data_IF_823684439402
#
_entry.id   IF_823684439402
#
_cell.length_a   1.000
_cell.length_b   1.000
_cell.length_c   1.000
_cell.angle_alpha   90.00
_cell.angle_beta   90.00
_cell.angle_gamma   90.00
#
_symmetry.space_group_name_H-M   'P 1'
#
loop_
_entity.id
_entity.type
_entity.pdbx_description
1 polymer ?
#
# COMPACT_ATOMS: atom_id res chain seq x y z
N UNK A 1 6.05 -9.94 22.52
CA UNK A 1 6.15 -9.31 20.87
C UNK A 1 5.55 -10.56 20.10
N UNK A 2 4.90 -10.14 18.99
CA UNK A 2 4.18 -10.66 17.63
C UNK A 2 5.40 -11.03 17.15
N UNK A 3 5.01 -12.49 16.46
CA UNK A 3 5.76 -13.48 16.17
C UNK A 3 6.14 -13.11 14.47
N UNK A 4 7.20 -13.31 13.62
CA UNK A 4 7.22 -12.74 11.90
C UNK A 4 6.24 -13.39 11.61
N UNK A 5 5.62 -14.72 11.84
CA UNK A 5 4.59 -15.17 11.03
C UNK A 5 2.91 -14.69 11.11
N UNK A 6 2.99 -14.23 12.32
CA UNK A 6 1.49 -13.50 12.74
C UNK A 6 1.54 -12.15 12.21
N UNK A 7 2.98 -11.54 12.10
CA UNK A 7 2.80 -9.73 11.89
C UNK A 7 2.37 -9.91 10.46
N UNK A 8 3.12 -10.87 9.50
CA UNK A 8 2.58 -11.09 7.75
C UNK A 8 1.26 -11.16 7.90
N UNK A 9 0.48 -12.35 8.45
CA UNK A 9 -0.95 -13.05 8.49
C UNK A 9 -2.02 -11.75 8.68
N UNK A 10 -1.54 -10.65 9.75
CA UNK A 10 -2.49 -9.42 10.22
C UNK A 10 -1.89 -8.45 8.90
N UNK A 11 -0.79 -8.09 8.27
CA UNK A 11 -0.24 -7.47 7.10
C UNK A 11 -1.57 -7.59 5.98
N UNK A 12 -1.45 -9.24 5.61
CA UNK A 12 -1.65 -9.62 4.63
C UNK A 12 -3.69 -9.64 5.05
N UNK A 13 -4.01 -9.88 6.12
CA UNK A 13 -5.78 -9.36 5.96
C UNK A 13 -5.83 -8.26 6.29
N UNK A 14 -5.37 -7.08 6.88
CA UNK A 14 -5.67 -5.64 6.58
C UNK A 14 -5.70 -5.04 5.38
N UNK A 15 -4.45 -5.95 4.55
CA UNK A 15 -4.66 -5.18 2.60
C UNK A 15 -5.69 -5.72 1.80
N UNK A 16 -6.46 -6.79 2.44
CA UNK A 16 -7.07 -7.67 2.08
C UNK A 16 -8.34 -7.03 1.96
N UNK A 17 -8.49 -6.35 3.28
CA UNK A 17 -9.65 -5.57 3.71
C UNK A 17 -9.74 -4.07 3.04
N UNK A 18 -9.07 -3.31 1.70
CA UNK A 18 -8.94 -2.59 0.89
C UNK A 18 -9.94 -2.72 0.13
N UNK A 19 -10.20 -4.31 -0.96
CA UNK A 19 -11.23 -4.73 -1.54
C UNK A 19 -12.95 -5.04 -0.88
N UNK A 20 -13.13 -4.64 0.80
CA UNK A 20 -14.06 -4.50 1.16
C UNK A 20 -15.50 -3.44 0.20
N UNK A 21 -16.25 -4.39 -0.15
CA UNK A 21 -17.48 -3.71 -0.41
C UNK A 21 -18.09 -2.44 0.37
N UNK A 22 -17.21 -2.47 1.49
CA UNK A 22 -17.73 -1.31 2.52
C UNK A 22 -16.57 -0.29 2.51
N UNK A 23 -16.95 0.97 1.96
CA UNK A 23 -16.00 2.12 2.50
C UNK A 23 -15.85 2.10 3.90
N UNK A 24 -16.81 2.40 4.83
CA UNK A 24 -16.34 2.14 6.30
C UNK A 24 -15.15 0.69 6.50
N UNK A 25 -14.72 -0.48 6.30
CA UNK A 25 -14.28 -1.52 5.95
C UNK A 25 -13.01 -1.34 5.77
N UNK A 26 -13.01 -0.45 4.53
CA UNK A 26 -11.69 0.27 3.64
C UNK A 26 -10.93 1.27 4.43
N UNK A 27 -12.22 2.57 4.87
CA UNK A 27 -11.65 3.33 6.02
C UNK A 27 -10.53 2.61 7.25
N UNK A 28 -11.07 1.73 7.93
CA UNK A 28 -11.12 1.30 9.18
C UNK A 28 -9.40 0.28 8.80
N UNK A 29 -9.49 -0.32 7.27
CA UNK A 29 -8.30 -0.63 6.77
C UNK A 29 -7.16 0.44 6.85
N UNK A 30 -6.96 1.04 6.40
CA UNK A 30 -6.13 2.50 6.10
C UNK A 30 -6.05 2.58 7.92
N UNK A 31 -6.89 3.43 8.54
CA UNK A 31 -6.60 3.40 9.82
C UNK A 31 -5.31 2.50 10.51
N UNK A 32 -6.04 1.00 10.33
CA UNK A 32 -4.88 0.43 10.81
C UNK A 32 -3.85 -0.09 10.61
N UNK A 33 -3.79 -0.06 8.48
CA UNK A 33 -2.53 0.23 8.51
C UNK A 33 -1.57 1.32 8.66
N UNK A 34 -2.17 2.42 9.34
CA UNK A 34 -1.25 3.60 9.40
C UNK A 34 -0.48 3.28 11.11
N UNK A 35 -0.99 2.37 11.65
CA UNK A 35 -0.89 1.54 13.41
C UNK A 35 0.30 0.57 12.70
N UNK A 36 -0.05 -0.26 11.54
CA UNK A 36 1.22 -1.63 11.36
C UNK A 36 2.30 -0.91 11.15
N UNK A 37 2.40 -0.03 9.94
CA UNK A 37 3.72 0.95 9.47
C UNK A 37 5.03 0.75 10.61
N UNK A 38 4.28 1.28 12.15
CA UNK A 38 4.88 1.83 12.91
C UNK A 38 5.02 0.51 14.11
N UNK A 39 4.83 -0.28 13.95
CA UNK A 39 4.56 -1.61 15.12
C UNK A 39 5.15 -2.95 14.08
N UNK A 40 5.26 -3.44 13.26
CA UNK A 40 5.79 -4.34 12.40
C UNK A 40 7.60 -4.35 11.87
N UNK A 41 8.32 -5.21 11.67
CA UNK A 41 9.15 -4.96 11.16
C UNK A 41 9.87 -4.75 9.96
N UNK A 42 10.69 -3.93 9.45
CA UNK A 42 11.21 -3.66 8.28
C UNK A 42 10.45 -4.40 7.39
N UNK A 43 10.89 -5.64 7.59
CA UNK A 43 10.36 -6.13 6.28
C UNK A 43 9.31 -6.73 5.82
N UNK A 44 8.25 -6.37 6.96
CA UNK A 44 6.81 -6.64 6.75
C UNK A 44 6.46 -4.93 6.02
N UNK A 45 7.12 -3.90 6.47
CA UNK A 45 6.96 -2.66 5.92
C UNK A 45 6.93 -2.78 4.48
N UNK A 46 8.42 -3.19 4.29
CA UNK A 46 8.56 -3.48 2.36
C UNK A 46 7.65 -4.16 2.04
N UNK A 47 7.31 -5.44 2.35
CA UNK A 47 5.92 -6.37 1.82
C UNK A 47 4.66 -5.68 1.46
N UNK A 48 4.74 -4.18 2.67
CA UNK A 48 3.21 -3.81 2.24
C UNK A 48 3.57 -2.82 1.26
N UNK A 49 4.75 -2.09 1.25
CA UNK A 49 5.73 -1.23 0.04
C UNK A 49 4.94 -2.19 -0.88
N UNK A 50 5.28 -3.30 -1.51
CA UNK A 50 5.78 -4.03 -2.65
C UNK A 50 3.89 -3.87 -2.97
N UNK A 51 3.41 -5.07 -2.07
CA UNK A 51 1.89 -5.05 -2.23
C UNK A 51 0.74 -4.03 -2.62
N UNK A 52 1.24 -2.51 -1.92
CA UNK A 52 0.31 -1.10 -2.51
C UNK A 52 0.78 -1.01 -3.74
N UNK A 53 2.02 -0.99 -4.11
CA UNK A 53 2.16 -0.68 -5.53
C UNK A 53 1.44 -1.44 -6.62
N UNK A 54 2.05 -2.96 -6.34
CA UNK A 54 1.15 -4.19 -7.61
C UNK A 54 -0.29 -3.71 -7.20
N UNK A 55 -1.29 -3.26 -6.16
CA UNK A 55 -2.58 -3.15 -6.47
C UNK A 55 -2.91 -1.49 -7.07
N UNK A 56 -1.82 -0.88 -6.97
CA UNK A 56 -2.19 0.59 -7.61
C UNK A 56 -2.05 0.22 -9.78
N UNK A 57 -1.24 -0.95 -9.44
CA UNK A 57 -0.73 -0.76 -11.44
C UNK A 57 -1.52 -2.06 -11.79
N UNK A 58 -1.88 -2.93 -11.01
CA UNK A 58 -2.41 -4.38 -11.42
C UNK A 58 -3.85 -4.70 -10.68
N UNK A 59 -3.95 -4.11 -9.85
CA UNK A 59 -5.44 -4.59 -9.09
C UNK A 59 -6.28 -3.79 -9.76
N UNK A 60 -7.62 -3.69 -9.06
CA UNK A 60 -9.22 -3.20 -9.26
C UNK A 60 -9.01 -1.52 -9.37
N UNK A 61 -9.26 -0.86 -11.13
CA UNK A 61 -9.28 0.42 -11.26
C UNK A 61 -10.27 1.04 -10.03
N UNK A 62 -11.42 0.19 -10.15
CA UNK A 62 -12.75 1.04 -9.11
C UNK A 62 -11.94 0.64 -7.87
N UNK A 63 -11.29 0.74 -7.04
CA UNK A 63 -10.47 0.58 -6.14
C UNK A 63 -9.39 1.53 -6.37
N UNK A 64 -8.73 1.93 -7.24
CA UNK A 64 -7.62 2.86 -7.45
C UNK A 64 -7.44 4.11 -6.32
N UNK A 65 -8.46 4.63 -5.90
CA UNK A 65 -8.73 5.62 -5.39
C UNK A 65 -8.37 4.84 -3.82
N UNK A 66 -8.94 3.80 -3.17
CA UNK A 66 -8.53 3.21 -1.82
C UNK A 66 -6.90 3.14 -1.96
N UNK A 67 -5.99 2.46 -2.41
CA UNK A 67 -5.44 1.52 -3.00
C UNK A 67 -4.31 3.06 -2.73
N UNK A 68 -4.41 4.13 -3.44
CA UNK A 68 -3.49 5.77 -3.25
C UNK A 68 -3.90 6.59 -2.56
N UNK A 69 -4.79 6.14 -1.64
CA UNK A 69 -5.15 6.16 -0.26
C UNK A 69 -3.69 5.41 0.57
N UNK A 70 -3.70 4.16 0.41
CA UNK A 70 -2.76 3.46 0.86
C UNK A 70 -1.15 3.35 1.19
N UNK A 71 -1.62 3.84 0.21
CA UNK A 71 0.03 4.13 -0.68
C UNK A 71 0.60 5.54 -0.30
N UNK A 72 -0.76 6.69 -0.22
CA UNK A 72 -0.46 7.73 0.51
C UNK A 72 0.22 8.16 2.02
N UNK A 73 -0.94 7.21 3.09
CA UNK A 73 -0.71 6.57 4.30
C UNK A 73 0.87 6.11 4.48
N UNK A 74 1.10 4.93 3.28
CA UNK A 74 2.49 4.33 3.67
C UNK A 74 3.85 5.58 3.76
N UNK A 75 3.68 6.75 2.79
CA UNK A 75 4.65 7.58 2.59
C UNK A 75 4.18 8.56 4.13
N UNK A 76 3.25 8.66 4.33
CA UNK A 76 2.99 9.75 5.53
C UNK A 76 3.41 9.17 7.21
N UNK A 77 3.43 7.74 6.97
CA UNK A 77 3.67 7.14 8.16
C UNK A 77 4.65 6.11 8.60
N UNK A 78 5.12 6.06 7.81
CA UNK A 78 6.61 5.05 7.55
C UNK A 78 7.43 5.36 8.61
N UNK A 79 8.20 4.92 9.46
CA UNK A 79 9.40 5.55 10.36
C UNK A 79 10.42 5.72 9.52
N UNK A 80 11.08 6.75 9.97
CA UNK A 80 12.06 7.97 9.22
C UNK A 80 13.43 6.80 8.69
N UNK A 81 13.57 5.45 9.70
CA UNK A 81 14.58 4.99 9.46
C UNK A 81 14.55 3.93 8.37
N UNK A 82 13.11 3.32 7.69
CA UNK A 82 12.67 2.86 6.60
C UNK A 82 12.59 3.53 5.42
N UNK A 83 12.58 4.97 5.45
CA UNK A 83 12.32 5.28 4.51
C UNK A 83 12.88 6.31 3.17
N UNK A 84 14.18 5.45 3.23
CA UNK A 84 15.06 5.65 2.37
C UNK A 84 14.95 3.98 1.30
N UNK A 85 14.73 2.94 2.30
CA UNK A 85 14.38 1.43 1.88
C UNK A 85 12.55 1.89 0.54
N UNK A 86 11.70 2.38 1.32
CA UNK A 86 10.07 2.57 1.12
C UNK A 86 10.44 3.17 -0.35
N UNK A 87 11.35 4.46 -0.61
CA UNK A 87 11.08 5.92 -1.28
C UNK A 87 11.73 4.34 -2.58
N UNK A 88 13.05 3.74 -2.47
CA UNK A 88 13.69 3.56 -3.70
C UNK A 88 12.46 2.61 -4.47
N UNK A 89 12.07 1.63 -3.57
CA UNK A 89 10.87 0.67 -3.80
C UNK A 89 9.67 1.45 -4.75
N UNK A 90 9.14 2.11 -4.09
CA UNK A 90 7.93 3.12 -4.46
C UNK A 90 8.67 3.73 -6.10
N UNK A 91 9.74 4.17 -6.32
CA UNK A 91 10.17 4.53 -7.32
C UNK A 91 10.71 3.80 -8.47
N UNK A 92 11.09 2.69 -8.02
CA UNK A 92 11.68 1.44 -8.90
C UNK A 92 10.22 0.75 -9.58
N UNK A 93 9.02 1.01 -8.74
CA UNK A 93 7.55 -0.01 -9.04
C UNK A 93 6.47 1.14 -10.21
N UNK A 94 6.74 2.29 -9.68
CA UNK A 94 5.63 3.29 -10.15
C UNK A 94 6.00 3.64 -11.15
N UNK A 95 7.60 4.07 -11.40
CA UNK A 95 8.75 4.64 -12.86
C UNK A 95 8.12 3.45 -13.44
N UNK A 96 8.13 2.23 -13.38
CA UNK A 96 7.53 1.06 -14.62
C UNK A 96 6.32 1.04 -15.12
N UNK A 97 6.05 1.41 -14.28
CA UNK A 97 4.02 1.49 -14.54
C UNK A 97 3.71 2.97 -15.31
N UNK A 98 4.76 3.85 -14.80
CA UNK A 98 3.99 4.82 -15.87
C UNK A 98 5.25 4.73 -17.25
N UNK A 99 6.12 3.78 -17.36
CA UNK A 99 7.15 3.80 -18.71
C UNK A 99 6.45 3.09 -19.62
N UNK A 100 5.27 1.80 -18.95
CA UNK A 100 4.33 0.87 -19.47
C UNK A 100 3.45 1.81 -20.62
N UNK A 101 3.08 1.14 -21.52
CA UNK A 101 2.32 2.06 -22.69
C UNK A 101 1.05 1.66 -22.71
N UNK A 102 0.66 1.83 -20.88
CA UNK A 102 -0.60 2.09 -20.19
C UNK A 102 -1.51 3.31 -20.47
N UNK A 103 -1.89 3.68 -21.65
CA UNK A 103 -2.95 4.68 -21.72
C UNK A 103 -3.70 5.20 -20.71
N UNK A 104 -2.76 7.22 -20.60
CA UNK A 104 -3.40 7.89 -19.34
C UNK A 104 -4.76 8.50 -20.06
N UNK A 105 -5.67 8.21 -19.14
CA UNK A 105 -6.70 8.28 -19.59
C UNK A 105 -6.90 9.71 -18.87
N UNK A 106 -6.77 10.38 -19.84
CA UNK A 106 -6.91 11.97 -19.37
C UNK A 106 -8.51 11.89 -19.58
N UNK A 107 -9.61 11.64 -18.84
CA UNK A 107 -10.93 12.22 -18.48
C UNK A 107 -10.91 13.42 -18.82
N UNK A 108 -10.70 14.50 -19.64
CA UNK A 108 -10.97 15.65 -20.11
C UNK A 108 -12.75 15.87 -19.49
N UNK A 109 -12.92 16.52 -18.24
CA UNK A 109 -14.17 17.36 -18.60
C UNK A 109 -14.67 18.31 -19.16
#
# INVERSE_FOLDING_TARGET
KMDASMEQRICAAVLKRLDDPSNDVQSKAIQCLAILLKKVQEAQVYEICDKLCGLILDGKDELRDIYSIGLKTLVADVPEHNGKGVAQRLIRRLLSGVSGDGVIEIKLE
#
